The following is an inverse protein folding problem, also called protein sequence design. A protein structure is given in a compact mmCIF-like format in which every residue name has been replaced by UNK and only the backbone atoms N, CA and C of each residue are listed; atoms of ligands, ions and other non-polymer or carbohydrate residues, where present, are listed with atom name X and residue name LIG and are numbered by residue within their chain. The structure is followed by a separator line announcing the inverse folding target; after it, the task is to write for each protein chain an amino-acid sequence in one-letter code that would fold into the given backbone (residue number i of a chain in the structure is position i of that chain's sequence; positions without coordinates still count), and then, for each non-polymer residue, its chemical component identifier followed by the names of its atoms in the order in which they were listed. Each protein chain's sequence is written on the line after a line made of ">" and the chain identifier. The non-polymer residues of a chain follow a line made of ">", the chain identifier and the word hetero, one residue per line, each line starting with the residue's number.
data_IF_200425565159
#
_entry.id   IF_200425565159
#
_cell.length_a   1.000
_cell.length_b   1.000
_cell.length_c   1.000
_cell.angle_alpha   90.00
_cell.angle_beta   90.00
_cell.angle_gamma   90.00
#
_symmetry.space_group_name_H-M   'P 1'
#
loop_
_entity.id
_entity.type
_entity.pdbx_description
1 polymer ?
#
# COMPACT_ATOMS: atom_id res chain seq x y z
N UNK A 1 5.21 -30.55 13.83
CA UNK A 1 5.85 -29.37 13.74
C UNK A 1 6.84 -28.49 15.03
N UNK A 2 7.94 -27.93 14.80
CA UNK A 2 8.76 -27.18 15.83
C UNK A 2 9.39 -25.91 15.49
N UNK A 3 8.43 -25.22 16.54
CA UNK A 3 8.93 -23.50 16.92
C UNK A 3 10.48 -23.31 16.78
N UNK A 4 11.23 -22.46 16.30
CA UNK A 4 12.47 -21.82 16.26
C UNK A 4 12.71 -20.83 16.83
N UNK A 5 11.65 -19.92 16.47
CA UNK A 5 11.90 -18.17 16.46
C UNK A 5 10.80 -17.24 16.56
N UNK A 6 10.65 -16.43 17.67
CA UNK A 6 9.74 -15.66 17.06
C UNK A 6 10.80 -14.13 16.63
N UNK A 7 9.84 -13.86 15.14
CA UNK A 7 10.30 -12.47 15.12
C UNK A 7 9.09 -11.30 15.48
N UNK A 8 9.43 -9.79 15.90
CA UNK A 8 8.69 -9.12 16.38
C UNK A 8 8.53 -7.64 14.94
N UNK A 9 6.78 -8.07 15.10
CA UNK A 9 6.83 -6.86 13.69
C UNK A 9 5.98 -5.74 14.52
N UNK A 10 6.67 -4.51 14.20
CA UNK A 10 5.88 -3.57 14.92
C UNK A 10 4.68 -2.46 14.23
N UNK A 11 4.98 -3.00 12.69
CA UNK A 11 3.81 -2.35 12.16
C UNK A 11 3.84 -2.90 10.84
N UNK A 12 2.02 -3.47 11.18
CA UNK A 12 1.06 -3.33 12.24
C UNK A 12 1.82 -4.14 13.48
N UNK A 13 1.46 -4.43 14.82
CA UNK A 13 2.17 -4.95 15.70
C UNK A 13 1.78 -6.46 15.33
N UNK A 14 2.45 -7.07 15.39
CA UNK A 14 2.64 -8.27 15.07
C UNK A 14 3.28 -9.66 16.06
N UNK A 15 3.43 -10.99 15.45
CA UNK A 15 4.19 -12.08 15.83
C UNK A 15 4.68 -13.05 14.72
N UNK A 16 5.71 -12.71 13.90
CA UNK A 16 5.98 -13.67 13.28
C UNK A 16 6.81 -15.55 14.02
N UNK A 17 6.15 -16.49 13.55
CA UNK A 17 6.34 -18.06 14.05
C UNK A 17 7.24 -18.58 12.89
N UNK A 18 8.28 -18.60 13.68
CA UNK A 18 9.63 -19.22 12.72
C UNK A 18 9.27 -20.57 12.90
N UNK A 19 9.13 -21.71 12.05
CA UNK A 19 8.87 -23.24 12.62
C UNK A 19 9.26 -23.95 11.00
N UNK A 20 9.90 -25.47 11.87
CA UNK A 20 10.42 -26.47 10.98
C UNK A 20 8.84 -27.52 10.83
N UNK A 21 8.55 -27.71 9.49
CA UNK A 21 7.79 -28.84 9.28
C UNK A 21 8.48 -29.48 7.97
N UNK A 22 8.23 -30.43 8.17
CA UNK A 22 8.90 -31.63 7.41
C UNK A 22 10.28 -31.37 6.75
N UNK A 23 11.50 -30.74 7.71
CA UNK A 23 12.65 -30.38 6.91
C UNK A 23 12.47 -28.74 6.15
N UNK A 24 11.62 -28.62 6.09
CA UNK A 24 11.42 -26.80 5.52
C UNK A 24 11.36 -25.57 6.22
N UNK A 25 11.89 -24.34 6.52
CA UNK A 25 11.81 -23.31 7.68
C UNK A 25 10.38 -22.87 6.86
N UNK A 26 9.42 -22.26 7.40
CA UNK A 26 7.90 -21.78 7.31
C UNK A 26 8.48 -20.41 8.04
N UNK A 27 7.70 -19.71 7.57
CA UNK A 27 7.11 -18.42 8.66
C UNK A 27 5.20 -18.33 8.75
N UNK A 28 5.00 -18.09 9.69
CA UNK A 28 3.43 -17.49 10.31
C UNK A 28 3.38 -16.77 10.55
N UNK A 29 2.71 -15.57 9.94
CA UNK A 29 2.04 -14.23 10.74
C UNK A 29 0.75 -14.34 11.69
N UNK A 30 1.04 -13.79 12.47
CA UNK A 30 -0.18 -13.74 13.86
C UNK A 30 -0.16 -11.87 14.00
N UNK A 31 -1.70 -11.58 13.36
CA UNK A 31 -1.54 -10.31 13.58
C UNK A 31 -2.28 -9.48 15.08
N UNK A 32 -1.76 -8.54 15.62
CA UNK A 32 -2.15 -8.15 16.51
C UNK A 32 -2.73 -6.32 16.91
N UNK A 33 -3.70 -6.59 15.77
CA UNK A 33 -4.34 -4.86 15.42
C UNK A 33 -4.75 -4.26 16.88
N UNK A 34 -5.47 -5.28 17.38
CA UNK A 34 -6.17 -4.57 18.68
C UNK A 34 -4.94 -4.02 19.79
N UNK A 35 -3.67 -4.76 19.83
CA UNK A 35 -2.40 -4.23 20.81
C UNK A 35 -2.51 -2.92 20.77
N UNK A 36 -2.77 -2.32 22.35
CA UNK A 36 -2.37 -0.82 22.57
C UNK A 36 -2.15 -1.22 24.25
N UNK A 37 -1.47 -0.08 24.68
CA UNK A 37 -1.22 0.30 25.91
C UNK A 37 -1.98 -0.37 27.20
N UNK A 38 -3.18 -0.51 26.81
CA UNK A 38 -3.78 -0.93 28.01
C UNK A 38 -4.27 -2.29 27.85
N UNK A 39 -3.76 -3.44 27.13
CA UNK A 39 -3.95 -4.71 26.64
C UNK A 39 -3.49 -5.46 28.14
N UNK A 40 -4.04 -6.54 28.24
CA UNK A 40 -3.84 -7.02 29.23
C UNK A 40 -2.94 -8.94 28.09
N UNK A 41 -1.80 -8.39 28.19
CA UNK A 41 -0.72 -9.56 27.95
C UNK A 41 -1.05 -10.73 27.70
N UNK A 42 -1.00 -10.82 29.09
CA UNK A 42 -1.79 -12.68 29.71
C UNK A 42 -3.07 -13.30 29.27
N UNK A 43 -4.25 -12.84 28.72
CA UNK A 43 -5.10 -12.67 28.40
C UNK A 43 -4.75 -12.71 26.65
N UNK A 44 -4.33 -12.32 26.08
CA UNK A 44 -3.62 -12.01 24.88
C UNK A 44 -2.85 -13.15 24.57
N UNK A 45 -2.39 -13.52 25.42
CA UNK A 45 -0.89 -15.11 25.70
C UNK A 45 -1.70 -15.94 25.44
N UNK A 46 -2.87 -15.97 26.73
CA UNK A 46 -3.95 -17.07 26.90
C UNK A 46 -4.66 -17.62 25.44
N UNK A 47 -5.49 -16.83 24.76
CA UNK A 47 -6.00 -16.68 23.83
C UNK A 47 -5.32 -17.39 22.41
N UNK A 48 -3.81 -17.01 22.36
CA UNK A 48 -2.72 -17.32 20.92
C UNK A 48 -2.46 -18.55 21.52
N UNK A 49 -2.02 -18.88 22.65
CA UNK A 49 -1.91 -20.20 23.33
C UNK A 49 -3.20 -21.27 22.86
N UNK A 50 -4.24 -20.98 23.16
CA UNK A 50 -5.52 -21.78 22.58
C UNK A 50 -5.78 -21.66 21.27
N UNK A 51 -5.46 -20.76 20.38
CA UNK A 51 -5.41 -20.91 18.76
C UNK A 51 -3.99 -21.29 18.42
N UNK A 52 -3.07 -21.44 18.28
CA UNK A 52 -1.69 -21.80 17.82
C UNK A 52 -1.10 -22.91 18.59
N UNK A 53 -1.71 -23.59 17.61
CA UNK A 53 -0.86 -25.44 18.07
C UNK A 53 1.02 -25.20 18.34
N UNK A 54 1.31 -24.47 17.56
CA UNK A 54 2.98 -24.46 17.49
C UNK A 54 3.31 -23.70 18.66
N UNK A 55 2.38 -23.03 19.90
CA UNK A 55 2.53 -22.27 20.90
C UNK A 55 2.52 -23.03 22.34
N UNK A 56 3.82 -23.97 22.71
CA UNK A 56 3.65 -24.58 23.84
C UNK A 56 3.85 -24.11 25.24
N UNK A 57 3.88 -24.47 26.04
CA UNK A 57 3.65 -23.86 27.41
C UNK A 57 4.87 -23.16 27.55
N UNK A 58 6.35 -24.38 26.79
CA UNK A 58 7.34 -23.89 27.20
C UNK A 58 8.18 -22.34 26.88
N UNK A 59 7.05 -22.24 25.74
CA UNK A 59 7.89 -20.95 25.00
C UNK A 59 6.76 -19.43 25.47
N UNK A 60 5.60 -19.79 26.70
CA UNK A 60 4.80 -18.88 26.95
C UNK A 60 5.38 -17.59 27.61
N UNK A 61 6.66 -17.90 28.68
CA UNK A 61 7.30 -16.99 28.94
C UNK A 61 7.89 -15.77 27.94
N UNK A 62 8.33 -16.81 27.20
CA UNK A 62 9.28 -16.11 26.07
C UNK A 62 7.56 -15.03 25.34
N UNK A 63 7.03 -15.68 24.74
CA UNK A 63 5.46 -14.78 24.07
C UNK A 63 5.28 -13.70 25.22
N UNK A 64 4.69 -14.27 26.30
CA UNK A 64 4.74 -12.60 26.76
C UNK A 64 5.51 -11.51 27.16
N UNK A 65 6.84 -11.89 27.15
CA UNK A 65 8.26 -11.07 27.12
C UNK A 65 8.31 -10.31 25.40
N UNK A 66 7.52 -10.99 24.52
CA UNK A 66 7.73 -10.01 23.04
C UNK A 66 6.12 -9.48 22.97
N UNK A 67 5.56 -9.79 23.63
CA UNK A 67 4.57 -8.91 23.50
C UNK A 67 4.32 -7.31 24.73
N UNK A 68 4.90 -7.86 25.41
CA UNK A 68 5.67 -6.93 26.59
C UNK A 68 6.12 -5.68 26.10
N UNK A 69 7.21 -6.28 24.75
CA UNK A 69 7.96 -5.26 24.20
C UNK A 69 7.65 -4.55 23.12
N UNK A 70 6.41 -5.37 22.41
CA UNK A 70 6.00 -4.83 21.13
C UNK A 70 4.57 -3.95 22.10
N UNK A 71 3.93 -4.04 23.61
CA UNK A 71 3.17 -2.59 23.74
C UNK A 71 4.11 -1.97 24.50
N UNK A 72 5.36 -1.98 25.09
CA UNK A 72 6.23 -0.85 25.07
C UNK A 72 6.11 -0.09 23.96
N UNK A 73 6.53 -0.49 23.07
CA UNK A 73 6.54 0.34 21.58
C UNK A 73 5.55 0.86 21.41
N UNK A 74 4.19 0.38 21.13
CA UNK A 74 3.01 0.89 21.15
C UNK A 74 2.98 2.39 21.78
N UNK A 75 3.24 2.34 23.51
CA UNK A 75 3.31 3.54 24.52
C UNK A 75 4.37 4.49 24.16
N UNK A 76 5.49 4.13 23.22
CA UNK A 76 6.89 5.03 22.90
C UNK A 76 6.88 5.78 21.71
N UNK A 77 5.72 5.00 20.87
CA UNK A 77 5.28 5.81 19.33
C UNK A 77 4.07 6.61 19.53
N UNK A 78 3.66 7.31 19.95
CA UNK A 78 2.21 8.58 20.61
C UNK A 78 3.00 9.38 19.49
N UNK A 79 2.65 10.28 18.97
CA UNK A 79 3.07 11.25 17.88
C UNK A 79 3.67 12.31 18.94
N UNK A 80 3.75 12.63 19.60
CA UNK A 80 4.47 13.91 20.91
C UNK A 80 5.85 13.55 21.10
N UNK A 81 6.46 14.50 20.27
CA UNK A 81 7.55 14.91 20.20
C UNK A 81 8.94 14.44 19.02
N UNK A 82 8.21 13.65 18.38
CA UNK A 82 9.27 13.60 17.04
C UNK A 82 9.17 14.99 16.13
N UNK A 83 10.88 15.41 16.27
CA UNK A 83 10.88 16.38 15.56
C UNK A 83 11.90 16.47 14.34
N UNK A 84 11.43 16.59 13.15
CA UNK A 84 12.16 16.54 11.45
C UNK A 84 12.85 17.62 11.68
N UNK A 85 14.15 17.44 10.88
CA UNK A 85 14.91 18.50 10.23
C UNK A 85 15.34 17.74 8.93
N UNK A 86 15.50 19.25 8.10
CA UNK A 86 15.74 18.86 6.71
C UNK A 86 17.26 17.67 6.59
N UNK A 87 16.96 16.86 6.48
CA UNK A 87 18.06 15.78 6.18
C UNK A 87 18.92 16.28 5.13
N UNK A 88 18.74 16.57 3.56
CA UNK A 88 18.88 16.25 2.55
C UNK A 88 17.96 16.88 1.45
N UNK A 89 18.31 17.68 0.48
CA UNK A 89 17.68 18.66 -0.44
C UNK A 89 18.58 18.10 -1.64
N UNK A 90 17.69 17.34 -2.56
CA UNK A 90 18.48 16.63 -3.63
C UNK A 90 17.53 16.86 -5.12
N UNK A 91 18.63 17.78 -5.94
CA UNK A 91 18.21 18.31 -7.68
C UNK A 91 18.34 16.67 -8.09
N UNK A 92 17.07 16.02 -8.26
CA UNK A 92 16.83 15.10 -9.03
C UNK A 92 16.94 15.22 -10.59
N UNK A 93 16.00 15.88 -11.45
CA UNK A 93 16.12 16.02 -12.48
C UNK A 93 15.30 17.54 -13.15
N UNK A 94 16.32 17.54 -14.36
CA UNK A 94 16.03 18.78 -15.01
C UNK A 94 14.64 19.36 -14.97
N UNK A 95 13.69 18.09 -15.81
CA UNK A 95 12.16 17.86 -15.95
C UNK A 95 11.44 17.75 -14.63
N UNK A 96 9.87 17.51 -15.05
CA UNK A 96 9.74 17.81 -13.70
C UNK A 96 9.02 16.29 -13.39
N UNK A 97 9.35 15.97 -11.78
CA UNK A 97 9.22 14.85 -11.03
C UNK A 97 7.99 14.82 -10.91
N UNK A 98 7.51 13.43 -11.16
CA UNK A 98 6.40 12.83 -11.16
C UNK A 98 6.23 11.99 -10.01
N UNK A 99 7.18 11.38 -9.78
CA UNK A 99 6.34 10.18 -8.38
C UNK A 99 8.16 10.09 -7.38
N UNK A 100 7.84 9.27 -6.07
CA UNK A 100 8.55 9.32 -5.79
C UNK A 100 8.41 8.27 -4.25
N UNK A 101 9.65 7.00 -4.43
CA UNK A 101 9.23 6.18 -3.63
C UNK A 101 10.71 5.50 -2.93
N UNK A 102 10.45 5.50 -1.65
CA UNK A 102 11.44 5.25 -0.71
C UNK A 102 11.33 3.37 -0.49
N UNK A 103 12.95 2.49 -0.21
CA UNK A 103 12.56 1.16 -0.04
C UNK A 103 12.53 1.15 1.22
N UNK A 104 11.88 0.06 2.00
CA UNK A 104 10.85 -0.34 3.54
C UNK A 104 13.19 -0.01 4.35
N UNK A 105 13.65 0.54 3.85
CA UNK A 105 14.98 1.07 5.01
C UNK A 105 14.67 2.34 5.27
N UNK A 106 14.61 2.90 4.17
CA UNK A 106 14.43 4.12 4.05
C UNK A 106 16.15 4.96 3.32
N UNK A 107 16.96 3.85 3.17
CA UNK A 107 18.41 4.15 2.29
C UNK A 107 18.32 4.06 1.18
N UNK A 108 17.44 3.73 -0.07
CA UNK A 108 17.37 4.12 -1.25
C UNK A 108 16.00 4.97 -1.34
N UNK A 109 15.87 6.09 -2.37
CA UNK A 109 14.93 6.38 -2.68
C UNK A 109 14.68 6.44 -4.50
N UNK A 110 13.43 5.82 -5.24
CA UNK A 110 13.39 6.30 -6.69
C UNK A 110 12.77 7.51 -7.00
N UNK A 111 13.00 7.93 -8.15
CA UNK A 111 12.29 9.49 -8.75
C UNK A 111 11.89 9.11 -9.95
N UNK A 112 10.48 9.52 -10.72
CA UNK A 112 10.38 9.26 -11.53
C UNK A 112 10.43 10.91 -12.21
N UNK A 113 10.32 10.69 -13.59
CA UNK A 113 10.34 12.42 -14.50
C UNK A 113 9.64 12.61 -16.31
N UNK A 114 9.32 13.37 -16.72
CA UNK A 114 9.20 14.14 -17.27
C UNK A 114 10.14 13.80 -18.25
N UNK A 115 11.73 13.48 -17.83
CA UNK A 115 13.32 13.27 -18.56
C UNK A 115 12.76 11.60 -18.98
N UNK A 116 11.79 10.78 -18.59
CA UNK A 116 11.66 9.48 -19.49
C UNK A 116 12.32 8.59 -18.74
N UNK A 117 13.20 8.71 -17.44
CA UNK A 117 14.01 7.90 -16.83
C UNK A 117 13.27 8.11 -15.36
N UNK A 118 13.86 6.71 -14.61
CA UNK A 118 13.89 6.70 -13.54
C UNK A 118 15.10 6.93 -12.78
N UNK A 119 15.54 7.43 -11.73
CA UNK A 119 16.74 6.98 -10.92
C UNK A 119 16.61 6.63 -9.60
N UNK A 120 17.74 6.00 -9.15
CA UNK A 120 18.08 5.25 -7.97
C UNK A 120 19.14 6.26 -7.44
N UNK A 121 18.71 6.54 -5.88
CA UNK A 121 19.37 7.16 -5.38
C UNK A 121 19.61 6.87 -4.04
N UNK A 122 21.15 6.82 -3.50
CA UNK A 122 21.34 7.04 -1.82
C UNK A 122 20.88 7.84 -1.53
N UNK A 123 20.15 7.66 0.04
CA UNK A 123 19.47 8.79 0.51
C UNK A 123 21.04 9.19 1.71
N UNK A 124 21.71 8.71 1.93
CA UNK A 124 23.30 9.21 2.46
C UNK A 124 23.80 10.03 2.06
N UNK A 125 24.04 9.84 1.02
CA UNK A 125 25.36 10.28 0.28
C UNK A 125 24.69 11.17 -1.05
N UNK A 126 23.33 11.11 -1.18
CA UNK A 126 22.61 11.84 -2.00
C UNK A 126 22.91 11.82 -3.83
N UNK A 127 23.83 10.51 -3.27
CA UNK A 127 24.46 10.31 -4.88
C UNK A 127 22.70 9.32 -5.72
N UNK A 128 23.30 9.90 -7.14
CA UNK A 128 22.54 8.96 -8.08
C UNK A 128 23.50 7.43 -8.16
N UNK A 129 22.75 6.46 -7.82
CA UNK A 129 23.05 5.09 -7.81
C UNK A 129 22.98 4.68 -9.22
N UNK A 130 21.94 5.08 -10.19
CA UNK A 130 21.24 4.21 -11.64
C UNK A 130 20.53 5.23 -11.76
N UNK A 131 20.77 5.38 -13.07
CA UNK A 131 19.44 5.79 -14.29
C UNK A 131 18.98 4.80 -14.91
N UNK A 132 17.68 4.34 -14.61
CA UNK A 132 16.95 3.36 -15.21
C UNK A 132 16.49 3.75 -16.72
N UNK A 133 16.92 3.78 -17.94
CA UNK A 133 16.40 4.35 -18.76
C UNK A 133 15.91 3.69 -19.97
N UNK A 134 15.00 3.99 -20.37
CA UNK A 134 14.45 2.65 -21.81
C UNK A 134 12.72 2.72 -22.06
N UNK A 135 12.25 3.93 -21.26
CA UNK A 135 11.01 4.27 -21.88
C UNK A 135 11.34 5.38 -22.81
N UNK A 136 9.62 5.61 -23.49
CA UNK A 136 9.94 6.28 -24.49
C UNK A 136 9.19 7.40 -24.20
N UNK A 137 8.36 7.40 -22.89
CA UNK A 137 7.38 9.25 -22.79
C UNK A 137 7.95 9.36 -21.38
N UNK A 138 7.04 9.55 -20.39
CA UNK A 138 7.06 10.32 -19.14
C UNK A 138 7.13 9.09 -18.18
N UNK A 139 8.28 8.89 -17.31
CA UNK A 139 7.77 8.01 -16.37
C UNK A 139 7.07 8.61 -15.02
N UNK A 140 5.62 7.99 -15.04
CA UNK A 140 4.66 8.34 -14.23
C UNK A 140 4.49 7.80 -12.36
N UNK A 141 4.84 6.51 -12.83
CA UNK A 141 4.17 5.54 -11.59
C UNK A 141 5.43 4.86 -11.80
N UNK A 142 6.04 4.99 -10.37
CA UNK A 142 7.28 4.13 -9.83
C UNK A 142 7.01 3.26 -8.74
N UNK A 143 7.69 2.44 -8.35
CA UNK A 143 7.67 1.52 -7.05
C UNK A 143 8.63 0.25 -6.88
N UNK A 144 8.78 0.29 -5.62
CA UNK A 144 9.52 -0.87 -4.92
C UNK A 144 8.59 -2.04 -4.58
N UNK A 145 9.14 -3.63 -5.10
CA UNK A 145 8.17 -5.01 -4.75
C UNK A 145 8.26 -4.81 -3.16
N UNK A 146 7.50 -4.29 -2.65
CA UNK A 146 7.31 -4.32 -1.07
C UNK A 146 6.69 -5.55 -0.63
N UNK A 147 7.51 -6.34 0.22
CA UNK A 147 8.72 -5.86 1.25
C UNK A 147 9.93 -6.27 1.00
N UNK A 148 10.02 -7.18 -0.02
CA UNK A 148 11.08 -7.37 -0.49
C UNK A 148 12.25 -6.12 -0.84
N UNK A 149 11.86 -5.50 -1.64
CA UNK A 149 12.76 -4.33 -2.54
C UNK A 149 13.87 -4.62 -3.08
N UNK A 150 13.68 -5.92 -3.97
CA UNK A 150 14.67 -6.66 -5.03
C UNK A 150 14.23 -6.11 -6.55
N UNK A 151 13.20 -5.30 -6.68
CA UNK A 151 12.41 -5.07 -7.82
C UNK A 151 11.98 -4.07 -7.55
N UNK A 152 12.06 -3.42 -9.28
CA UNK A 152 11.36 -1.86 -9.01
C UNK A 152 10.25 -2.31 -10.23
N UNK A 153 9.36 -1.10 -10.11
CA UNK A 153 8.06 -1.49 -11.54
C UNK A 153 7.90 0.51 -11.87
N UNK A 154 7.85 0.76 -12.64
CA UNK A 154 7.58 1.54 -13.33
C UNK A 154 6.86 1.99 -14.38
N UNK A 155 5.53 2.88 -14.07
CA UNK A 155 4.68 2.73 -15.32
C UNK A 155 5.09 4.01 -16.48
N UNK A 156 4.75 4.03 -16.97
CA UNK A 156 5.29 4.80 -18.29
C UNK A 156 3.56 5.71 -19.40
N UNK A 157 3.70 6.84 -20.18
CA UNK A 157 3.06 6.89 -20.72
C UNK A 157 3.80 6.75 -22.23
N UNK A 158 4.08 5.85 -22.16
CA UNK A 158 4.39 5.30 -23.74
C UNK A 158 3.97 3.89 -23.82
N UNK A 159 2.68 4.03 -22.72
CA UNK A 159 1.33 2.79 -22.92
C UNK A 159 2.32 1.30 -22.53
N UNK A 160 3.46 1.45 -21.92
CA UNK A 160 4.35 0.19 -21.24
C UNK A 160 4.29 0.15 -19.70
N UNK A 161 4.71 -0.45 -18.82
CA UNK A 161 5.33 -0.42 -17.86
C UNK A 161 6.77 -1.34 -17.96
N UNK A 162 7.62 -1.17 -17.01
CA UNK A 162 9.06 -2.19 -17.08
C UNK A 162 9.42 -2.56 -15.87
N UNK A 163 9.71 -3.53 -15.30
CA UNK A 163 10.31 -4.18 -14.47
C UNK A 163 11.68 -4.04 -14.44
N UNK A 164 12.59 -3.82 -13.71
CA UNK A 164 13.75 -3.67 -13.18
C UNK A 164 14.46 -4.13 -12.32
N UNK A 165 16.11 -4.54 -12.11
CA UNK A 165 16.92 -4.92 -11.37
C UNK A 165 17.41 -3.71 -10.26
N UNK A 166 17.08 -3.38 -9.31
CA UNK A 166 17.80 -2.31 -8.78
C UNK A 166 19.44 -1.87 -8.05
N UNK A 167 19.92 -2.93 -8.65
CA UNK A 167 21.06 -3.01 -8.30
C UNK A 167 22.02 -3.49 -9.70
N UNK A 168 21.57 -3.55 -10.72
CA UNK A 168 22.28 -3.87 -12.05
C UNK A 168 21.57 -2.79 -12.05
N UNK A 169 20.66 -1.73 -12.02
CA UNK A 169 19.95 -1.20 -12.91
C UNK A 169 19.18 -1.66 -14.66
N UNK A 170 19.25 -3.12 -15.11
CA UNK A 170 19.06 -3.58 -15.68
C UNK A 170 17.31 -3.94 -15.97
N UNK A 171 16.92 -3.45 -17.28
CA UNK A 171 15.36 -3.80 -17.59
C UNK A 171 15.21 -5.80 -17.55
N UNK A 172 14.73 -5.91 -16.56
CA UNK A 172 14.13 -7.05 -16.39
C UNK A 172 12.88 -7.62 -17.54
N UNK A 173 12.37 -6.86 -17.90
CA UNK A 173 10.85 -7.02 -18.30
C UNK A 173 10.46 -6.01 -18.83
N UNK A 174 9.55 -6.16 -20.09
CA UNK A 174 8.63 -4.97 -20.45
C UNK A 174 7.50 -5.32 -20.72
N UNK A 175 6.61 -4.82 -19.46
CA UNK A 175 4.77 -4.94 -19.81
C UNK A 175 4.04 -4.19 -21.34
N UNK A 176 3.54 -5.24 -21.98
CA UNK A 176 3.23 -4.96 -22.91
C UNK A 176 1.48 -5.04 -23.28
N UNK A 177 0.53 -4.23 -23.74
CA UNK A 177 -0.38 -4.47 -24.07
C UNK A 177 -1.52 -3.47 -23.87
N UNK A 178 -0.96 -2.74 -22.68
CA UNK A 178 -2.21 -1.59 -23.16
C UNK A 178 -1.80 -0.54 -23.52
N UNK A 179 -3.00 0.48 -24.95
CA UNK A 179 -3.38 1.18 -25.63
C UNK A 179 -3.21 2.99 -25.35
N UNK A 180 -3.43 3.17 -24.17
CA UNK A 180 -3.38 4.00 -23.16
C UNK A 180 -2.08 4.24 -22.34
N UNK A 181 -1.44 4.95 -22.06
CA UNK A 181 -0.95 5.72 -20.86
C UNK A 181 -0.91 4.91 -19.39
N UNK A 182 0.21 4.10 -19.36
CA UNK A 182 0.24 4.03 -17.85
C UNK A 182 0.31 4.70 -16.65
N UNK A 183 -0.73 5.01 -15.92
CA UNK A 183 -0.99 5.89 -14.81
C UNK A 183 -0.44 5.16 -13.72
N UNK A 184 -0.68 3.78 -13.29
CA UNK A 184 -0.47 3.07 -11.66
C UNK A 184 -0.01 1.72 -12.43
N UNK A 185 0.95 1.36 -11.51
CA UNK A 185 1.70 0.26 -11.57
C UNK A 185 2.65 -0.23 -10.10
N UNK A 186 1.89 -1.26 -10.24
CA UNK A 186 2.37 -1.82 -8.59
C UNK A 186 2.56 -3.73 -8.34
N UNK A 187 3.70 -4.49 -7.37
CA UNK A 187 3.62 -5.22 -7.13
C UNK A 187 2.45 -5.95 -6.21
N UNK A 188 2.31 -7.43 -6.29
CA UNK A 188 1.58 -8.02 -5.06
C UNK A 188 2.55 -8.13 -4.05
N UNK A 189 1.91 -8.25 -2.57
CA UNK A 189 2.50 -8.58 -1.73
C UNK A 189 3.65 -9.78 -1.46
N UNK A 190 3.82 -10.54 -2.71
CA UNK A 190 4.88 -11.46 -2.50
C UNK A 190 5.85 -11.03 -3.51
N UNK A 191 5.66 -9.80 -4.14
CA UNK A 191 6.40 -9.52 -5.69
C UNK A 191 6.32 -10.80 -7.12
N UNK A 192 5.62 -11.94 -6.86
CA UNK A 192 5.68 -12.78 -8.39
C UNK A 192 4.66 -11.77 -9.16
N UNK A 193 3.27 -11.05 -8.70
CA UNK A 193 2.88 -10.38 -9.90
C UNK A 193 3.01 -8.90 -10.03
N UNK A 194 2.81 -8.29 -11.01
CA UNK A 194 2.68 -7.09 -11.58
C UNK A 194 1.24 -6.56 -11.74
N UNK A 195 0.47 -5.31 -11.26
CA UNK A 195 -0.87 -4.92 -11.97
C UNK A 195 -0.30 -3.84 -12.41
N UNK A 196 -0.77 -3.22 -13.22
CA UNK A 196 -1.10 -1.78 -13.99
C UNK A 196 -2.67 -1.48 -14.40
N UNK A 197 -2.59 -0.27 -14.17
CA UNK A 197 -4.04 0.57 -14.20
C UNK A 197 -3.52 1.40 -15.74
N UNK A 198 -4.50 2.03 -16.44
CA UNK A 198 -3.81 2.60 -17.63
C UNK A 198 -5.45 3.84 -18.01
N UNK A 199 -4.82 4.69 -18.37
CA UNK A 199 -6.25 5.78 -19.04
C UNK A 199 -6.81 4.67 -20.36
N UNK A 200 -6.47 3.61 -20.72
CA UNK A 200 -7.68 2.73 -21.63
C UNK A 200 -8.40 1.79 -21.21
N UNK A 201 -8.91 2.67 -19.72
CA UNK A 201 -10.17 1.52 -19.10
C UNK A 201 -9.66 0.69 -18.54
N UNK A 202 -8.55 -0.35 -19.00
CA UNK A 202 -8.29 -1.43 -18.19
C UNK A 202 -7.12 -1.42 -17.55
N UNK A 203 -6.95 -2.38 -16.00
CA UNK A 203 -5.98 -3.02 -15.22
C UNK A 203 -5.73 -4.14 -16.14
N UNK A 204 -4.54 -4.77 -15.92
CA UNK A 204 -4.13 -5.90 -16.45
C UNK A 204 -2.67 -6.61 -15.72
N UNK A 205 -3.17 -7.58 -15.32
CA UNK A 205 -2.02 -8.66 -14.42
C UNK A 205 -0.78 -9.12 -15.24
N UNK A 206 0.31 -9.27 -14.68
CA UNK A 206 1.49 -9.55 -15.64
C UNK A 206 2.33 -10.26 -14.95
N UNK A 207 2.76 -11.46 -14.84
CA UNK A 207 3.72 -12.03 -14.33
C UNK A 207 4.98 -11.78 -13.90
N UNK A 208 5.58 -11.24 -12.86
CA UNK A 208 6.63 -10.40 -12.54
C UNK A 208 8.36 -10.97 -12.97
N UNK A 209 8.00 -12.10 -13.04
CA UNK A 209 9.51 -12.96 -13.60
C UNK A 209 9.68 -12.84 -15.25
N UNK A 210 9.11 -13.06 -15.70
CA UNK A 210 8.50 -13.59 -17.46
C UNK A 210 8.57 -12.06 -18.07
N UNK A 211 7.31 -11.03 -17.43
CA UNK A 211 6.99 -10.43 -18.21
C UNK A 211 4.95 -10.15 -19.01
N UNK A 212 4.96 -11.78 -18.95
CA UNK A 212 4.22 -12.04 -19.95
C UNK A 212 2.21 -11.41 -19.22
N UNK A 213 1.76 -10.73 -19.86
CA UNK A 213 0.54 -10.65 -19.54
C UNK A 213 -0.55 -12.17 -19.31
N UNK A 214 -0.92 -11.78 -17.95
CA UNK A 214 -1.73 -13.22 -17.42
C UNK A 214 -3.28 -13.36 -17.70
N UNK A 215 -3.64 -11.68 -17.37
CA UNK A 215 -5.04 -11.54 -17.80
C UNK A 215 -5.47 -10.22 -17.90
N UNK A 216 -5.88 -9.68 -18.38
CA UNK A 216 -6.88 -8.66 -18.91
C UNK A 216 -8.01 -8.10 -18.35
N UNK A 217 -8.10 -7.09 -16.80
CA UNK A 217 -9.24 -6.77 -16.02
C UNK A 217 -9.85 -5.45 -17.03
N UNK A 218 -11.00 -6.13 -18.08
CA UNK A 218 -12.30 -5.07 -18.20
C UNK A 218 -13.33 -4.92 -18.00
N UNK A 219 -13.62 -3.96 -17.38
CA UNK A 219 -15.12 -3.62 -16.73
C UNK A 219 -15.59 -2.16 -16.42
N UNK A 220 -14.47 -1.29 -16.51
CA UNK A 220 -14.56 0.24 -16.01
C UNK A 220 -14.81 1.10 -17.77
N UNK A 221 -15.62 2.27 -17.41
CA UNK A 221 -15.97 3.14 -18.33
C UNK A 221 -15.25 3.96 -18.55
N UNK A 222 -14.32 4.15 -17.87
CA UNK A 222 -13.34 5.53 -17.89
C UNK A 222 -11.99 5.27 -17.41
N UNK A 223 -10.45 5.87 -17.47
CA UNK A 223 -9.33 5.75 -16.61
C UNK A 223 -9.24 5.42 -15.40
N UNK A 224 -8.58 3.90 -15.52
CA UNK A 224 -8.57 3.58 -13.95
C UNK A 224 -6.55 3.78 -13.62
N UNK A 225 -6.82 4.82 -12.70
CA UNK A 225 -6.23 6.02 -12.08
C UNK A 225 -5.36 5.29 -10.50
N UNK A 226 -6.16 4.78 -9.88
CA UNK A 226 -5.12 3.76 -8.76
C UNK A 226 -5.79 2.41 -8.61
N UNK A 227 -4.54 1.32 -8.30
CA UNK A 227 -4.56 0.33 -8.24
C UNK A 227 -4.18 -0.07 -6.76
N UNK A 228 -4.45 -1.40 -5.78
CA UNK A 228 -3.75 -1.61 -5.13
C UNK A 228 -4.12 -3.43 -4.73
N UNK A 229 -3.33 -4.37 -4.33
CA UNK A 229 -3.53 -5.23 -4.39
C UNK A 229 -3.67 -5.51 -2.70
N UNK A 230 -4.37 -6.44 -2.60
CA UNK A 230 -4.03 -6.52 -0.82
C UNK A 230 -3.32 -7.17 -0.68
N UNK A 231 -2.65 -6.59 1.23
CA UNK A 231 -1.48 -6.13 1.31
C UNK A 231 -1.38 -7.49 2.12
N UNK A 232 -1.87 -8.39 2.56
CA UNK A 232 -1.62 -9.43 3.09
C UNK A 232 -1.47 -11.10 2.20
N UNK A 233 -2.59 -11.05 1.53
CA UNK A 233 -2.22 -11.97 1.09
C UNK A 233 -2.63 -12.49 -0.74
N UNK A 234 -2.40 -10.60 -1.32
CA UNK A 234 -2.10 -10.56 -2.72
C UNK A 234 -2.84 -11.11 -3.49
N UNK A 235 -3.96 -11.38 -2.90
CA UNK A 235 -4.62 -12.17 -4.22
C UNK A 235 -5.67 -11.27 -4.48
N UNK A 236 -6.59 -10.49 -4.26
CA UNK A 236 -7.37 -9.81 -4.67
C UNK A 236 -6.67 -7.96 -4.59
N UNK A 237 -6.81 -7.14 -6.58
CA UNK A 237 -6.97 -6.09 -6.52
C UNK A 237 -7.82 -5.46 -6.48
N UNK A 238 -8.16 -4.37 -6.00
CA UNK A 238 -8.70 -3.08 -6.58
C UNK A 238 -8.15 -2.28 -7.29
N UNK A 239 -9.57 -1.43 -8.13
CA UNK A 239 -8.90 -0.87 -9.22
C UNK A 239 -10.12 0.38 -8.48
N UNK A 240 -9.78 2.01 -8.60
CA UNK A 240 -10.08 2.93 -8.77
C UNK A 240 -10.18 3.90 -10.01
N UNK A 241 -11.10 3.99 -10.96
CA UNK A 241 -11.66 4.67 -12.19
C UNK A 241 -11.94 5.85 -11.68
N UNK A 242 -11.82 6.92 -13.17
CA UNK A 242 -12.68 8.11 -13.06
C UNK A 242 -14.44 7.76 -13.79
N UNK A 243 -14.83 6.68 -13.80
CA UNK A 243 -16.51 6.22 -13.84
C UNK A 243 -16.70 6.26 -12.76
N UNK A 244 -16.07 6.71 -11.60
CA UNK A 244 -16.85 6.85 -10.17
C UNK A 244 -16.99 5.53 -9.74
N UNK A 245 -16.70 4.31 -10.21
CA UNK A 245 -16.89 3.16 -9.80
C UNK A 245 -15.19 2.16 -9.20
N UNK A 246 -15.58 1.23 -8.13
CA UNK A 246 -14.36 0.54 -7.36
C UNK A 246 -14.82 -0.35 -8.10
N UNK A 247 -13.81 -1.56 -8.66
CA UNK A 247 -13.68 -2.56 -8.95
C UNK A 247 -12.99 -3.54 -7.84
N UNK A 248 -12.93 -4.51 -7.41
CA UNK A 248 -12.35 -5.55 -6.69
C UNK A 248 -12.62 -7.24 -7.87
N UNK A 249 -11.26 -7.23 -7.79
CA UNK A 249 -10.67 -8.44 -8.64
C UNK A 249 -10.15 -9.71 -7.86
N UNK A 250 -10.49 -11.09 -7.92
CA UNK A 250 -9.33 -11.82 -7.65
C UNK A 250 -8.70 -12.51 -8.65
N UNK A 251 -7.29 -12.28 -8.26
CA UNK A 251 -6.11 -12.50 -9.38
C UNK A 251 -5.91 -14.28 -9.30
N UNK A 252 -6.55 -15.14 -8.42
CA UNK A 252 -6.38 -16.54 -8.77
C UNK A 252 -7.67 -17.24 -10.14
N UNK A 253 -8.52 -16.39 -9.47
CA UNK A 253 -9.81 -16.72 -10.54
C UNK A 253 -9.99 -15.89 -11.91
N UNK A 254 -9.05 -14.72 -11.54
CA UNK A 254 -9.08 -13.68 -13.06
C UNK A 254 -9.83 -13.28 -13.45
N UNK A 255 -11.09 -12.66 -12.15
CA UNK A 255 -12.24 -12.64 -12.19
C UNK A 255 -12.71 -11.13 -11.36
N UNK A 256 -13.78 -10.58 -11.71
CA UNK A 256 -14.21 -9.31 -11.28
C UNK A 256 -15.12 -10.00 -10.09
N UNK A 257 -14.81 -9.58 -9.08
CA UNK A 257 -15.63 -10.20 -7.60
C UNK A 257 -16.62 -9.08 -7.65
N UNK A 258 -16.89 -8.00 -7.40
CA UNK A 258 -17.48 -6.94 -7.04
C UNK A 258 -17.22 -5.79 -7.57
N UNK A 259 -18.20 -5.19 -7.60
CA UNK A 259 -18.50 -2.70 -7.70
C UNK A 259 -18.33 -2.61 -7.01
N UNK A 260 -18.00 -1.52 -6.41
CA UNK A 260 -18.69 -1.09 -5.70
C UNK A 260 -18.98 0.89 -5.76
N UNK A 261 -20.16 0.57 -5.98
CA UNK A 261 -20.62 2.14 -6.46
C UNK A 261 -21.58 3.03 -5.62
N UNK A 262 -21.23 4.08 -5.99
CA UNK A 262 -21.80 4.85 -4.58
C UNK A 262 -21.65 5.79 -4.98
N UNK A 263 -20.11 6.51 -5.72
CA UNK A 263 -19.73 7.83 -5.64
C UNK A 263 -20.20 8.81 -7.08
N UNK A 264 -20.55 9.66 -6.95
CA UNK A 264 -21.15 10.57 -7.46
C UNK A 264 -19.93 11.61 -8.89
N UNK A 265 -18.71 10.98 -8.53
CA UNK A 265 -17.75 11.99 -9.45
C UNK A 265 -16.38 10.85 -9.67
N UNK A 266 -15.23 11.05 -9.89
CA UNK A 266 -14.15 10.97 -10.53
C UNK A 266 -13.01 9.98 -9.17
N UNK A 267 -13.18 8.94 -9.07
CA UNK A 267 -12.13 8.50 -8.23
C UNK A 267 -11.16 8.76 -8.36
N UNK A 268 -10.34 9.51 -7.03
CA UNK A 268 -9.34 9.90 -7.01
C UNK A 268 -8.18 8.85 -5.99
N UNK A 269 -8.10 8.63 -5.66
CA UNK A 269 -7.90 6.72 -4.38
C UNK A 269 -8.25 6.04 -3.95
N UNK A 270 -8.08 4.51 -3.89
CA UNK A 270 -8.31 3.45 -3.28
C UNK A 270 -7.30 2.87 -2.22
N UNK A 271 -7.78 2.73 -0.95
CA UNK A 271 -6.82 1.66 -0.47
C UNK A 271 -7.62 0.43 0.36
N UNK A 272 -6.76 -0.54 0.86
CA UNK A 272 -7.15 -1.39 1.52
C UNK A 272 -7.00 -0.97 2.83
N UNK A 273 -7.58 -1.51 3.80
CA UNK A 273 -6.67 -1.32 5.25
C UNK A 273 -6.02 -2.64 5.31
N UNK A 274 -5.09 -3.08 6.56
CA UNK A 274 -4.42 -4.43 6.47
C UNK A 274 -4.79 -5.58 6.61
N UNK A 275 -5.90 -5.44 7.43
CA UNK A 275 -6.60 -7.01 7.15
C UNK A 275 -7.10 -6.85 6.05
N UNK A 276 -7.52 -6.11 5.46
CA UNK A 276 -8.28 -6.40 4.08
C UNK A 276 -9.42 -6.67 3.96
N UNK A 277 -10.42 -5.91 5.36
CA UNK A 277 -11.61 -6.38 5.44
C UNK A 277 -12.26 -5.15 4.65
N UNK A 278 -11.84 -4.18 4.94
CA UNK A 278 -12.21 -2.74 4.49
C UNK A 278 -11.63 -2.32 3.26
N UNK A 279 -12.04 -1.63 2.54
CA UNK A 279 -11.85 -0.47 1.19
C UNK A 279 -12.33 1.13 1.69
N UNK A 280 -11.07 1.64 1.91
CA UNK A 280 -11.61 2.80 1.32
C UNK A 280 -11.11 3.86 0.06
N UNK A 281 -12.54 4.66 0.06
CA UNK A 281 -11.80 5.62 -1.61
C UNK A 281 -12.03 7.17 -1.48
N UNK A 282 -11.46 7.66 -2.27
CA UNK A 282 -11.70 9.32 -2.32
C UNK A 282 -11.77 9.78 -3.91
N UNK A 283 -13.26 10.35 -4.08
CA UNK A 283 -13.57 11.06 -4.91
C UNK A 283 -13.76 12.82 -5.08
N UNK A 284 -13.69 13.03 -6.00
CA UNK A 284 -13.64 14.40 -6.84
C UNK A 284 -14.97 15.34 -6.07
N UNK A 285 -16.16 14.07 -5.91
CA UNK A 285 -17.62 14.35 -5.36
C UNK A 285 -17.53 14.86 -4.13
N UNK A 286 -16.34 15.20 -3.57
CA UNK A 286 -15.94 16.01 -2.29
C UNK A 286 -16.46 14.88 -0.99
N UNK A 287 -16.43 13.86 -1.32
CA UNK A 287 -16.78 12.46 -0.33
C UNK A 287 -15.28 11.28 -0.11
N UNK A 288 -15.31 10.62 0.71
CA UNK A 288 -14.54 9.56 1.23
C UNK A 288 -15.74 8.70 1.47
N UNK A 289 -15.76 7.28 1.00
CA UNK A 289 -16.28 6.23 1.37
C UNK A 289 -15.47 5.37 1.64
N UNK A 290 -16.43 4.58 2.71
CA UNK A 290 -15.77 3.01 3.26
C UNK A 290 -16.18 2.01 2.80
N UNK A 291 -16.01 1.31 2.61
CA UNK A 291 -16.82 0.11 2.22
C UNK A 291 -16.29 -1.73 2.80
N UNK A 292 -17.35 -2.53 3.23
CA UNK A 292 -17.05 -3.90 3.42
C UNK A 292 -16.46 -4.55 2.31
N UNK A 293 -15.46 -5.19 2.67
CA UNK A 293 -14.84 -5.49 1.44
C UNK A 293 -15.71 -7.17 1.02
N UNK A 294 -16.49 -7.68 1.59
CA UNK A 294 -16.73 -9.18 1.79
C UNK A 294 -18.10 -8.85 1.26
N UNK A 295 -19.21 -7.98 1.64
CA UNK A 295 -20.42 -7.63 1.49
C UNK A 295 -21.18 -6.16 0.47
N UNK A 296 -20.03 -5.78 0.10
CA UNK A 296 -19.69 -4.70 -0.65
C UNK A 296 -20.78 -3.73 -0.26
N UNK A 297 -21.28 -3.85 0.81
CA UNK A 297 -22.17 -2.28 1.15
C UNK A 297 -20.81 -1.32 1.67
N UNK A 298 -21.36 -0.08 1.25
CA UNK A 298 -20.99 1.33 1.86
C UNK A 298 -21.04 1.24 3.48
N UNK A 299 -19.89 1.15 4.36
CA UNK A 299 -20.27 1.06 5.95
C UNK A 299 -20.42 3.20 5.69
N UNK A 300 -19.57 3.87 5.49
CA UNK A 300 -19.88 4.90 5.64
C UNK A 300 -19.64 6.09 4.46
N UNK A 301 -20.32 7.51 4.51
CA UNK A 301 -20.08 8.06 3.41
C UNK A 301 -19.59 8.84 3.91
N UNK A 302 -18.15 9.69 4.30
CA UNK A 302 -17.16 11.11 4.96
C UNK A 302 -17.79 12.60 3.71
N UNK A 303 -18.33 13.12 3.78
CA UNK A 303 -18.43 14.30 3.07
C UNK A 303 -18.21 15.46 3.95
N UNK A 304 -17.67 15.66 4.51
CA UNK A 304 -17.12 16.51 5.37
C UNK A 304 -16.35 17.86 4.99
N UNK A 305 -15.68 17.87 3.81
CA UNK A 305 -14.73 18.26 3.09
C UNK A 305 -15.77 19.06 2.09
N UNK A 306 -15.11 20.82 1.41
CA UNK A 306 -15.90 21.49 1.16
C UNK A 306 -15.46 21.22 -0.62
N UNK A 307 -14.54 20.75 -0.96
CA UNK A 307 -14.40 20.45 -2.27
C UNK A 307 -13.52 19.09 -2.56
N UNK A 308 -12.76 18.95 -3.35
CA UNK A 308 -12.35 17.49 -3.91
C UNK A 308 -11.50 16.90 -2.99
N UNK A 309 -12.06 15.61 -2.78
CA UNK A 309 -11.31 14.41 -1.74
C UNK A 309 -9.56 14.16 -2.52
N UNK A 310 -8.65 14.23 -2.49
CA UNK A 310 -7.63 13.86 -3.06
C UNK A 310 -6.74 12.52 -2.96
N UNK A 311 -6.55 12.44 -1.65
CA UNK A 311 -6.28 11.20 -1.03
C UNK A 311 -7.00 10.80 0.12
N UNK A 312 -6.41 8.94 0.52
CA UNK A 312 -7.32 8.60 2.03
C UNK A 312 -6.03 7.62 1.75
N UNK A 313 -5.91 7.42 3.41
CA UNK A 313 -5.08 6.75 3.67
C UNK A 313 -5.51 5.91 5.01
N UNK A 314 -5.47 4.79 4.97
CA UNK A 314 -5.62 3.90 6.92
C UNK A 314 -4.18 3.90 7.53
N UNK A 315 -4.11 4.57 8.91
CA UNK A 315 -3.20 3.99 9.80
C UNK A 315 -2.88 2.52 9.35
N UNK A 316 -1.92 2.40 10.19
CA UNK A 316 -1.18 1.09 9.99
C UNK A 316 -2.27 -0.40 10.58
N UNK A 317 -2.76 -0.29 11.58
CA UNK A 317 -3.80 -1.02 11.85
C UNK A 317 -5.16 -1.04 11.64
N UNK A 318 -5.47 -0.04 10.58
CA UNK A 318 -7.04 0.23 10.14
C UNK A 318 -8.07 0.79 10.95
N UNK A 319 -7.62 1.56 12.13
CA UNK A 319 -8.09 2.09 13.04
C UNK A 319 -8.39 3.51 12.82
N UNK A 320 -7.19 4.03 12.27
CA UNK A 320 -8.14 5.47 11.84
C UNK A 320 -7.70 5.67 10.67
N UNK A 321 -8.75 6.56 9.93
CA UNK A 321 -8.76 6.85 8.50
C UNK A 321 -8.52 8.31 8.44
N UNK A 322 -7.22 8.82 7.62
CA UNK A 322 -7.11 10.31 6.94
C UNK A 322 -7.58 10.54 5.65
N UNK A 323 -8.25 11.64 5.60
CA UNK A 323 -8.53 12.10 4.01
C UNK A 323 -7.82 13.52 3.70
N UNK A 324 -7.36 13.68 2.71
CA UNK A 324 -6.69 14.90 2.29
C UNK A 324 -7.63 15.89 1.23
N UNK A 325 -8.25 17.11 0.79
CA UNK A 325 -8.50 17.48 -0.43
C UNK A 325 -7.82 18.87 -0.45
N UNK A 326 -9.03 18.78 -2.02
CA UNK A 326 -8.11 20.30 -2.36
C UNK A 326 -8.90 21.87 -1.41
N UNK A 327 -9.61 21.59 -0.48
CA UNK A 327 -9.91 22.92 0.66
C UNK A 327 -8.86 22.97 1.99
N UNK A 328 -8.09 22.25 1.66
CA UNK A 328 -6.41 23.22 2.34
C UNK A 328 -6.93 21.79 3.32
N UNK A 329 -7.14 21.38 3.69
CA UNK A 329 -7.25 20.30 5.13
C UNK A 329 -7.15 18.77 4.64
N UNK A 330 -7.05 18.52 5.89
CA UNK A 330 -6.86 16.94 6.24
C UNK A 330 -7.87 16.74 7.57
N UNK A 331 -8.58 15.40 7.28
CA UNK A 331 -9.15 15.00 7.86
C UNK A 331 -8.89 13.51 9.02
N UNK A 332 -8.75 13.38 10.27
CA UNK A 332 -9.28 12.04 10.51
C UNK A 332 -10.11 11.61 11.79
N UNK A 333 -10.10 10.22 11.19
CA UNK A 333 -11.71 9.59 11.41
C UNK A 333 -11.39 7.94 12.36
N UNK A 334 -12.12 8.12 12.97
CA UNK A 334 -12.13 6.85 13.82
C UNK A 334 -13.05 5.74 13.25
N UNK A 335 -12.43 4.62 13.07
CA UNK A 335 -13.19 3.61 12.00
C UNK A 335 -13.96 2.70 13.29
N UNK A 336 -13.63 2.57 14.20
CA UNK A 336 -14.42 1.84 15.30
C UNK A 336 -15.62 2.52 16.10
N UNK A 337 -15.36 4.12 16.17
CA UNK A 337 -16.16 4.76 16.66
C UNK A 337 -17.28 5.60 15.60
N UNK A 338 -17.59 4.40 14.66
CA UNK A 338 -18.83 4.92 13.89
C UNK A 338 -18.32 6.33 12.96
N UNK A 339 -17.08 6.13 11.98
CA UNK A 339 -16.43 7.18 11.36
C UNK A 339 -16.39 8.68 11.48
N UNK A 340 -16.49 8.82 13.14
CA UNK A 340 -16.65 9.98 13.65
C UNK A 340 -15.05 10.91 13.54
N UNK A 341 -15.31 12.24 12.99
CA UNK A 341 -14.43 12.69 13.29
C UNK A 341 -13.68 13.06 14.25
N UNK A 342 -11.97 12.83 14.42
CA UNK A 342 -11.34 13.06 15.23
C UNK A 342 -10.69 14.05 15.40
N UNK A 343 -10.28 14.79 14.17
CA UNK A 343 -9.60 15.87 13.95
C UNK A 343 -9.60 16.68 12.96
N UNK A 344 -9.75 18.10 12.75
CA UNK A 344 -9.27 18.67 11.40
C UNK A 344 -8.13 19.80 11.70
N UNK A 345 -7.61 19.07 10.79
CA UNK A 345 -5.60 19.39 10.43
C UNK A 345 -5.66 20.97 9.50
N UNK A 346 -6.68 21.95 9.64
CA UNK A 346 -6.27 23.43 9.10
C UNK A 346 -4.61 23.95 8.91
N UNK A 347 -4.82 24.69 8.29
CA UNK A 347 -3.20 25.93 7.88
C UNK A 347 -2.43 25.55 6.72
N UNK A 348 -2.98 24.61 5.79
CA UNK A 348 -2.24 24.28 4.40
C UNK A 348 -2.64 26.06 3.75
N UNK A 349 -2.05 26.48 2.89
CA UNK A 349 -1.99 27.19 1.92
C UNK A 349 -2.92 27.27 0.12
N UNK A 350 -2.50 25.77 0.10
CA UNK A 350 -2.83 25.32 -1.08
C UNK A 350 -3.66 23.86 -0.54
N UNK A 351 -4.05 22.97 -1.70
CA UNK A 351 -4.66 21.45 -1.69
C UNK A 351 -3.56 21.11 -1.46
N UNK A 352 -4.09 19.75 -0.35
CA UNK A 352 -3.29 18.81 0.41
C UNK A 352 -3.59 17.81 -0.69
N UNK A 353 -2.23 17.24 -1.62
CA UNK A 353 -2.61 16.14 -2.56
C UNK A 353 -2.61 14.86 -1.93
N UNK A 354 -1.93 14.70 -0.82
CA UNK A 354 -1.36 13.24 0.38
C UNK A 354 -1.71 13.26 1.40
N UNK A 355 -1.72 11.91 2.17
CA UNK A 355 -2.21 12.24 3.55
C UNK A 355 -1.68 10.84 4.12
#
# INVERSE_FOLDING_TARGET
>A
MKLLKFHLRYHPPGIVLEYLQKGVVKNKDIDLLDLNCNSDIKEIANRLYQKELLITEEVREQLEQCLETLKKRTEHEGPTGKRFYIYKTLQTHVLPLTNVCFNKIGNKCLSGSYDRTCKIWDVESGKELKTLAGHQNVVYSVGFNFPACTRIITGSFDKTAKIWDPDTGSCLATLYGHTGEVVAAQFNSKGDFAATGSMDHLAKLFDAETGTEIQTYAGHKAEVIALQFDPNEGQRLITGSFDGTISMWDTRVNNRVSVLRGHEGEISNVQFNWDSSLVGSASLDGSAKLWDARSTACLATVASHTDEVLDICFDWAGQRVATSSSDNSARVYDVRADFRELAVMKGHREEVSKV
#
